data_IF_964769521777
#
_entry.id   IF_964769521777
#
_cell.length_a   1.000
_cell.length_b   1.000
_cell.length_c   1.000
_cell.angle_alpha   90.00
_cell.angle_beta   90.00
_cell.angle_gamma   90.00
#
_symmetry.space_group_name_H-M   'P 1'
#
loop_
_entity.id
_entity.type
_entity.pdbx_description
1 polymer ?
#
# COMPACT_ATOMS: atom_id res chain seq x y z
N UNK A 1 -8.62 2.12 2.40
CA UNK A 1 -8.71 0.90 3.42
C UNK A 1 -9.26 1.48 4.53
N UNK A 2 -10.12 1.05 5.72
CA UNK A 2 -9.99 1.77 6.68
C UNK A 2 -9.22 1.60 7.85
N UNK A 3 -8.96 2.27 9.22
CA UNK A 3 -7.78 2.47 10.16
C UNK A 3 -7.35 1.23 10.70
N UNK A 4 -8.40 0.03 10.88
CA UNK A 4 -8.16 -0.79 11.33
C UNK A 4 -7.50 -1.89 10.59
N UNK A 5 -8.10 -2.26 8.95
CA UNK A 5 -7.29 -3.09 7.85
C UNK A 5 -6.37 -2.73 7.89
N UNK A 6 -5.74 -1.01 7.92
CA UNK A 6 -4.17 -0.58 7.62
C UNK A 6 -3.58 -1.39 8.57
N UNK A 7 -4.15 -1.24 9.81
CA UNK A 7 -3.27 -1.15 11.08
C UNK A 7 -2.66 -3.46 10.83
N UNK A 8 -3.71 -3.87 10.85
CA UNK A 8 -3.18 -5.72 10.18
C UNK A 8 -2.50 -5.76 8.97
N UNK A 9 -2.63 -5.44 7.77
CA UNK A 9 -1.74 -5.21 7.02
C UNK A 9 -1.08 -4.48 7.32
N UNK A 10 0.03 -3.80 7.48
CA UNK A 10 1.02 -3.40 7.98
C UNK A 10 1.63 -4.05 9.19
N UNK A 11 0.77 -4.79 10.30
CA UNK A 11 1.54 -5.98 10.77
C UNK A 11 1.97 -7.46 10.02
N UNK A 12 1.06 -7.51 9.08
CA UNK A 12 1.12 -8.22 7.83
C UNK A 12 2.35 -8.28 6.97
N UNK A 13 2.83 -7.44 6.80
CA UNK A 13 4.03 -7.32 6.16
C UNK A 13 5.19 -6.83 6.50
N UNK A 14 4.99 -6.45 8.20
CA UNK A 14 6.24 -6.24 8.95
C UNK A 14 6.55 -7.85 9.51
N UNK A 15 5.67 -8.55 9.74
CA UNK A 15 5.98 -9.65 9.71
C UNK A 15 6.93 -10.84 8.70
N UNK A 16 6.59 -10.00 7.62
CA UNK A 16 7.51 -10.00 6.26
C UNK A 16 8.82 -9.68 6.15
N UNK A 17 9.06 -8.86 6.91
CA UNK A 17 10.34 -7.76 6.84
C UNK A 17 10.12 -6.70 5.56
N UNK A 18 8.79 -6.10 5.23
CA UNK A 18 8.48 -5.35 4.54
C UNK A 18 8.35 -4.06 5.38
N UNK A 19 8.83 -2.80 4.73
CA UNK A 19 9.27 -1.75 6.05
C UNK A 19 8.25 -1.08 5.55
N UNK A 20 6.49 -1.32 6.10
CA UNK A 20 5.85 -0.56 6.19
C UNK A 20 5.41 -0.16 7.34
N UNK A 21 4.45 1.05 7.01
CA UNK A 21 3.94 1.74 8.34
C UNK A 21 2.49 2.37 7.78
N UNK A 22 1.62 2.24 8.51
CA UNK A 22 0.20 3.05 8.37
C UNK A 22 0.34 4.62 7.31
N UNK A 23 -0.52 5.06 6.92
CA UNK A 23 -0.57 6.06 6.15
C UNK A 23 -2.02 6.89 6.39
N UNK A 24 -1.72 8.40 6.72
CA UNK A 24 -2.98 8.63 7.01
C UNK A 24 -3.15 9.83 5.79
N UNK A 25 -4.11 10.02 4.59
CA UNK A 25 -3.90 10.80 3.63
C UNK A 25 -5.06 11.87 3.83
N UNK A 26 -5.11 12.56 4.56
CA UNK A 26 -6.25 13.68 5.11
C UNK A 26 -6.92 12.96 6.07
N UNK A 27 -8.73 13.29 5.81
CA UNK A 27 -8.94 12.93 6.96
C UNK A 27 -10.21 11.77 6.17
N UNK A 28 -10.06 10.80 6.95
CA UNK A 28 -10.95 9.61 6.34
C UNK A 28 -10.14 8.62 5.27
N UNK A 29 -9.51 8.96 5.02
CA UNK A 29 -8.29 8.10 3.70
C UNK A 29 -7.48 7.49 4.59
N UNK A 30 -7.44 5.97 5.29
CA UNK A 30 -6.34 5.69 4.60
C UNK A 30 -5.64 4.34 4.23
N UNK A 31 -4.35 4.30 4.17
CA UNK A 31 -3.53 3.72 2.79
C UNK A 31 -2.40 2.96 4.10
N UNK A 32 -1.51 2.31 3.22
CA UNK A 32 -0.27 1.38 3.93
C UNK A 32 0.62 2.74 2.86
N UNK A 33 1.98 2.79 3.90
CA UNK A 33 3.29 3.11 3.12
C UNK A 33 4.36 2.06 2.82
N UNK A 34 4.61 1.52 2.24
CA UNK A 34 6.22 1.02 1.64
C UNK A 34 7.54 1.47 2.06
N UNK A 35 8.32 1.57 2.61
CA UNK A 35 9.63 2.18 2.31
C UNK A 35 10.59 1.75 1.22
N UNK A 36 10.83 1.70 -0.26
CA UNK A 36 11.95 1.19 -0.94
C UNK A 36 13.37 1.45 -0.34
N UNK A 37 14.09 0.19 -0.71
CA UNK A 37 15.49 -0.11 -0.49
C UNK A 37 16.31 1.60 -1.59
N UNK A 38 15.76 1.50 -2.81
CA UNK A 38 16.17 3.09 -2.96
C UNK A 38 15.72 4.39 -2.81
N UNK A 39 14.94 4.30 -1.56
CA UNK A 39 14.59 6.00 -0.96
C UNK A 39 13.30 6.23 -1.27
N UNK A 40 12.36 5.30 -2.19
CA UNK A 40 11.57 5.48 -2.85
C UNK A 40 10.47 5.24 -1.73
N UNK A 41 8.83 5.12 -1.90
CA UNK A 41 7.79 5.55 -0.63
C UNK A 41 6.81 5.20 -1.55
N UNK A 42 6.26 3.65 -2.02
CA UNK A 42 4.94 3.54 -2.54
C UNK A 42 3.62 3.20 -1.55
N UNK A 43 2.33 4.46 -1.37
CA UNK A 43 1.35 4.51 -1.06
C UNK A 43 0.52 3.72 -1.47
N UNK A 44 -0.33 2.85 -0.92
CA UNK A 44 -0.93 2.18 -0.97
C UNK A 44 -2.48 2.27 -0.78
N UNK A 45 -3.74 2.49 -1.68
CA UNK A 45 -4.74 2.50 -1.54
C UNK A 45 -5.37 4.05 -0.33
N UNK A 46 -4.63 4.81 -1.18
CA UNK A 46 -4.88 6.38 -0.23
C UNK A 46 -5.54 7.79 -1.42
N UNK A 47 -6.12 6.59 -2.28
CA UNK A 47 -7.44 7.73 -3.25
C UNK A 47 -8.85 7.26 -2.40
N UNK A 48 -8.70 6.13 -2.30
CA UNK A 48 -9.68 5.46 -2.12
C UNK A 48 -10.21 4.17 -3.26
N UNK A 49 -9.67 4.12 -3.91
CA UNK A 49 -10.08 3.20 -4.96
C UNK A 49 -10.70 2.12 -4.81
N UNK A 50 -11.78 1.69 -5.44
CA UNK A 50 -12.77 0.18 -5.22
C UNK A 50 -11.09 -0.96 -5.87
N UNK A 51 -10.39 -1.06 -5.22
CA UNK A 51 -9.49 -2.07 -5.51
C UNK A 51 -8.20 -1.53 -5.01
N UNK A 52 -7.00 -2.37 -5.24
CA UNK A 52 -5.72 -2.37 -4.67
C UNK A 52 -4.87 -1.70 -5.94
N UNK A 53 -4.00 -0.63 -5.57
CA UNK A 53 -3.39 0.38 -6.04
C UNK A 53 -2.08 0.86 -5.46
N UNK A 54 -1.18 1.79 -6.19
CA UNK A 54 -0.09 2.54 -5.16
C UNK A 54 0.49 3.23 -6.25
N UNK A 55 0.88 4.63 -5.79
CA UNK A 55 1.39 5.25 -6.37
C UNK A 55 3.13 5.29 -5.63
N UNK A 56 3.99 5.22 -6.80
CA UNK A 56 5.17 5.61 -6.08
C UNK A 56 5.66 6.99 -6.17
N UNK A 57 6.30 7.12 -4.87
CA UNK A 57 6.41 8.51 -4.24
C UNK A 57 8.20 8.51 -4.50
N UNK A 58 9.10 9.66 -4.88
CA UNK A 58 10.15 9.97 -4.71
C UNK A 58 10.80 11.38 -4.00
N UNK A 59 11.09 11.88 -2.98
CA UNK A 59 10.94 13.17 -2.33
C UNK A 59 9.56 13.89 -2.40
N UNK A 60 8.17 13.31 -2.05
CA UNK A 60 7.23 13.98 -2.39
C UNK A 60 6.49 14.08 -4.15
N UNK A 61 7.69 13.50 -4.80
CA UNK A 61 7.32 13.72 -6.15
C UNK A 61 6.93 12.38 -6.76
N UNK A 62 5.16 12.53 -7.75
CA UNK A 62 4.65 11.60 -8.24
C UNK A 62 5.88 10.86 -9.47
N UNK A 63 6.17 9.10 -9.35
CA UNK A 63 7.63 8.79 -9.91
C UNK A 63 7.06 7.39 -11.03
N UNK A 64 6.12 7.04 -10.48
CA UNK A 64 5.05 5.44 -10.67
C UNK A 64 4.45 5.46 -9.93
N UNK A 65 3.72 4.34 -10.33
CA UNK A 65 2.42 3.57 -10.03
C UNK A 65 2.62 2.05 -9.95
N UNK A 66 1.96 1.09 -9.31
CA UNK A 66 1.35 0.00 -9.29
C UNK A 66 0.11 0.23 -10.17
N UNK A 67 -0.52 -0.55 -11.09
CA UNK A 67 -1.68 -0.36 -11.91
C UNK A 67 -2.51 -1.15 -10.99
N UNK A 68 -4.15 -0.57 -10.95
CA UNK A 68 -4.98 -1.30 -10.08
C UNK A 68 -5.07 -2.59 -10.39
N UNK A 69 -4.41 -3.90 -9.44
CA UNK A 69 -4.71 -5.05 -9.41
C UNK A 69 -6.35 -5.84 -9.20
N UNK A 70 -7.56 -6.36 -10.83
CA UNK A 70 -8.37 -6.38 -10.94
C UNK A 70 -9.00 -7.76 -10.22
N UNK A 71 -9.73 -7.39 -9.81
CA UNK A 71 -10.46 -8.24 -8.44
C UNK A 71 -10.22 -7.72 -6.90
N UNK A 72 -9.54 -7.31 -6.78
CA UNK A 72 -8.44 -6.94 -5.27
C UNK A 72 -9.78 -6.15 -4.56
N UNK A 73 -10.86 -5.63 -5.01
CA UNK A 73 -11.71 -5.48 -4.28
C UNK A 73 -12.77 -6.58 -2.96
N UNK A 74 -12.16 -7.87 -3.68
CA UNK A 74 -12.67 -8.46 -3.12
C UNK A 74 -11.69 -9.47 -2.06
N UNK A 75 -10.11 -9.23 -2.13
CA UNK A 75 -9.39 -10.03 -1.37
C UNK A 75 -9.47 -9.91 0.03
N UNK A 76 -8.75 -10.94 0.85
CA UNK A 76 -8.60 -11.14 1.94
C UNK A 76 -7.33 -10.49 2.19
N UNK A 77 -7.36 -10.41 3.80
CA UNK A 77 -6.25 -9.33 4.49
C UNK A 77 -4.09 -10.38 4.30
N UNK A 78 -4.48 -11.67 4.01
CA UNK A 78 -3.50 -12.45 3.54
C UNK A 78 -3.27 -11.84 1.84
N UNK A 79 -4.80 -12.04 1.11
CA UNK A 79 -4.10 -11.96 -0.11
C UNK A 79 -3.68 -10.31 -0.27
N UNK A 80 -4.05 -9.31 0.38
CA UNK A 80 -3.88 -7.82 0.22
C UNK A 80 -2.36 -7.67 0.88
N UNK A 81 -1.67 -8.45 2.12
CA UNK A 81 -0.54 -8.48 2.36
C UNK A 81 0.57 -9.15 1.09
N UNK A 82 -0.47 -10.31 0.45
CA UNK A 82 0.44 -11.03 -0.11
C UNK A 82 1.41 -10.28 -1.65
N UNK A 83 -0.19 -9.04 -2.17
CA UNK A 83 -0.04 -8.35 -3.34
C UNK A 83 1.04 -7.39 -3.12
N UNK A 84 1.10 -6.48 -1.63
CA UNK A 84 1.88 -5.47 -1.58
C UNK A 84 2.54 -6.01 -1.36
N UNK A 85 3.57 -7.01 -0.70
CA UNK A 85 4.34 -7.72 -0.40
C UNK A 85 5.80 -8.25 -1.57
N UNK A 86 4.51 -8.59 -2.87
CA UNK A 86 5.09 -9.36 -3.46
C UNK A 86 5.08 -8.21 -5.26
N UNK A 87 4.69 -6.95 -5.32
CA UNK A 87 4.39 -6.37 -5.85
C UNK A 87 5.71 -5.53 -6.53
N UNK A 88 5.32 -5.47 -7.93
CA UNK A 88 6.76 -4.45 -8.49
C UNK A 88 6.69 -2.98 -8.62
N UNK A 89 7.44 -2.35 -8.09
CA UNK A 89 7.38 -1.24 -8.02
C UNK A 89 8.58 -0.47 -8.23
N UNK A 90 7.80 -0.01 -10.15
CA UNK A 90 8.35 0.59 -10.85
C UNK A 90 8.22 1.51 -11.20
#
# INVERSE_FOLDING_TARGET
>A
MNRAVVELVVEGLQGRHVFAHAHSAGVGHHGVRVVLSDGREALWDVDGAAGLEAQVMRDGVLVGYVPKIIGSEAFSLEETVEAIATAKYT
#
